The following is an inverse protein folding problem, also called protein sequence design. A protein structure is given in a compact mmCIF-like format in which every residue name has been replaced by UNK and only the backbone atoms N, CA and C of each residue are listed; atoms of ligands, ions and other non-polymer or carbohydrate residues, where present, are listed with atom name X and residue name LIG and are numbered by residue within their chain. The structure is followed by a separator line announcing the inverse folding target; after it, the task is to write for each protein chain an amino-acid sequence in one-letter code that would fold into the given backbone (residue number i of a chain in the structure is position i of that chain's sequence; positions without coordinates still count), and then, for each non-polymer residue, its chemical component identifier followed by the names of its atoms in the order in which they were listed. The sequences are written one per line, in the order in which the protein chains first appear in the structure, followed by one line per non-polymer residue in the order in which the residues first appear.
data_IF_193147656961
#
_entry.id   IF_193147656961
#
_cell.length_a   1.000
_cell.length_b   1.000
_cell.length_c   1.000
_cell.angle_alpha   90.00
_cell.angle_beta   90.00
_cell.angle_gamma   90.00
#
_symmetry.space_group_name_H-M   'P 1'
#
loop_
_entity.id
_entity.type
_entity.pdbx_description
1 polymer ?
#
# COMPACT_ATOMS: atom_id res chain seq x y z
N UNK A 1 -11.91 14.23 5.28
CA UNK A 1 -11.85 12.89 4.45
C UNK A 1 -11.05 12.18 5.33
N UNK A 2 -11.87 10.99 5.29
CA UNK A 2 -11.01 9.57 5.73
C UNK A 2 -9.99 9.41 6.27
N UNK A 3 -9.04 9.29 6.98
CA UNK A 3 -7.57 8.72 6.92
C UNK A 3 -7.46 7.39 6.05
N UNK A 4 -8.59 6.61 5.84
CA UNK A 4 -8.66 5.31 4.81
C UNK A 4 -8.83 5.71 3.36
N UNK A 5 -9.53 6.89 3.37
CA UNK A 5 -9.66 7.65 1.98
C UNK A 5 -8.56 7.99 1.05
N UNK A 6 -7.76 8.64 2.61
CA UNK A 6 -6.63 9.18 2.07
C UNK A 6 -5.05 8.16 1.77
N UNK A 7 -5.26 6.84 2.41
CA UNK A 7 -4.46 6.07 2.52
C UNK A 7 -4.58 5.67 0.96
N UNK A 8 -5.77 4.85 0.71
CA UNK A 8 -6.47 4.15 -0.40
C UNK A 8 -5.89 4.96 -2.25
N UNK A 9 -6.00 6.30 -1.92
CA UNK A 9 -5.94 6.99 -3.01
C UNK A 9 -4.69 7.19 -3.11
N UNK A 10 -3.72 6.94 -1.85
CA UNK A 10 -1.99 7.56 -2.55
C UNK A 10 -1.58 6.26 -2.81
N UNK A 11 -2.22 4.96 -2.54
CA UNK A 11 -1.58 3.85 -2.97
C UNK A 11 -1.90 3.54 -4.00
N UNK A 12 -3.17 3.83 -4.43
CA UNK A 12 -3.33 4.19 -5.66
C UNK A 12 -2.15 4.69 -6.72
N UNK A 13 -2.16 5.67 -6.04
CA UNK A 13 -1.30 6.84 -6.99
C UNK A 13 -0.22 6.34 -7.28
N UNK A 14 0.05 5.61 -6.46
CA UNK A 14 1.75 5.47 -6.50
C UNK A 14 1.69 3.80 -7.24
N UNK A 15 0.95 3.39 -7.01
CA UNK A 15 1.57 1.73 -7.83
C UNK A 15 0.98 2.13 -9.43
N UNK A 16 -0.11 2.86 -9.86
CA UNK A 16 -0.16 3.19 -11.05
C UNK A 16 0.91 4.24 -11.64
N UNK A 17 1.88 5.44 -10.83
CA UNK A 17 2.54 5.84 -11.27
C UNK A 17 3.96 4.60 -11.52
N UNK A 18 4.07 3.58 -11.05
CA UNK A 18 5.07 2.76 -11.28
C UNK A 18 4.82 1.74 -12.46
N UNK A 19 3.77 1.92 -12.85
CA UNK A 19 3.10 1.03 -14.40
C UNK A 19 1.89 -0.08 -13.81
N UNK A 20 1.49 -0.36 -13.15
CA UNK A 20 0.22 -1.01 -12.51
C UNK A 20 -0.65 -0.57 -12.26
N UNK A 21 -1.33 -1.12 -13.54
CA UNK A 21 -3.03 -0.31 -13.96
C UNK A 21 -4.26 -0.70 -12.65
N UNK A 22 -3.87 -1.83 -11.92
CA UNK A 22 -4.90 -1.97 -10.97
C UNK A 22 -4.11 -2.85 -9.91
N UNK A 23 -5.07 -2.74 -8.56
CA UNK A 23 -4.67 -3.50 -7.77
C UNK A 23 -4.39 -4.99 -7.86
N UNK A 24 -5.15 -5.58 -8.98
CA UNK A 24 -4.73 -7.24 -9.16
C UNK A 24 -3.46 -7.70 -9.77
N UNK A 25 -3.03 -6.58 -10.68
CA UNK A 25 -1.99 -6.80 -11.59
C UNK A 25 -0.44 -6.61 -10.47
N UNK A 26 -0.72 -5.33 -9.33
CA UNK A 26 0.27 -5.24 -8.32
C UNK A 26 0.39 -6.28 -7.49
N UNK A 27 -0.80 -6.72 -7.22
CA UNK A 27 -0.78 -8.52 -6.49
C UNK A 27 0.05 -9.43 -7.21
N UNK A 28 -0.48 -9.51 -8.15
CA UNK A 28 0.49 -10.51 -9.14
C UNK A 28 1.62 -10.47 -9.35
N UNK A 29 2.48 -9.38 -9.36
CA UNK A 29 3.74 -8.63 -9.88
C UNK A 29 4.51 -9.04 -8.70
N UNK A 30 3.89 -8.81 -7.28
CA UNK A 30 4.46 -8.83 -6.05
C UNK A 30 4.49 -9.97 -5.49
N UNK A 31 3.69 -11.07 -5.91
CA UNK A 31 3.21 -12.40 -5.25
C UNK A 31 2.34 -12.04 -3.75
N UNK A 32 1.99 -10.83 -3.71
CA UNK A 32 0.99 -10.93 -2.50
C UNK A 32 -0.73 -11.20 -2.90
N UNK A 33 -1.36 -11.27 -1.54
CA UNK A 33 -2.73 -11.29 -1.93
C UNK A 33 -3.03 -10.14 -2.31
N UNK A 34 -4.16 -9.65 -2.93
CA UNK A 34 -5.16 -9.09 -3.24
C UNK A 34 -5.93 -8.64 -2.00
N UNK A 35 -6.70 -9.36 -1.61
CA UNK A 35 -7.65 -9.42 -0.55
C UNK A 35 -6.88 -8.85 0.67
N UNK A 36 -5.49 -9.20 0.79
CA UNK A 36 -4.56 -8.46 2.01
C UNK A 36 -4.13 -7.04 1.61
N UNK A 37 -3.52 -7.03 0.88
CA UNK A 37 -3.18 -5.45 0.31
C UNK A 37 -4.53 -4.66 0.19
N UNK A 38 -5.61 -4.78 -0.28
CA UNK A 38 -6.90 -4.40 -0.28
C UNK A 38 -7.43 -3.54 0.93
N UNK A 39 -7.03 -4.58 2.29
CA UNK A 39 -7.57 -4.41 3.41
C UNK A 39 -6.26 -3.28 4.01
N UNK A 40 -5.19 -3.53 4.02
CA UNK A 40 -3.57 -2.18 4.20
C UNK A 40 -4.11 -1.74 3.57
N UNK A 41 -4.34 -0.92 2.77
CA UNK A 41 -4.36 0.33 1.54
C UNK A 41 -5.42 0.82 2.60
N UNK A 42 -6.82 0.03 2.93
CA UNK A 42 -8.21 0.87 3.60
C UNK A 42 -7.60 0.71 4.84
N UNK A 43 -7.05 0.68 5.24
CA UNK A 43 -6.32 0.69 7.05
C UNK A 43 -7.47 -0.16 7.91
N UNK A 44 -8.05 -0.85 7.13
CA UNK A 44 -8.75 -2.11 7.88
C UNK A 44 -8.28 -3.06 9.09
N UNK A 45 -6.44 -2.82 8.45
CA UNK A 45 -5.85 -4.17 8.97
C UNK A 45 -4.40 -3.94 9.29
N UNK A 46 -4.00 -4.26 10.13
CA UNK A 46 -2.14 -3.31 10.42
C UNK A 46 -1.39 -4.27 9.59
N UNK A 47 -0.34 -3.82 9.21
CA UNK A 47 0.17 -3.93 8.13
C UNK A 47 1.96 -4.90 9.09
N UNK A 48 1.61 -5.95 9.09
CA UNK A 48 3.03 -6.68 9.44
C UNK A 48 4.43 -5.86 9.22
N UNK A 49 5.19 -5.75 10.31
CA UNK A 49 6.77 -4.89 9.75
C UNK A 49 7.30 -5.61 8.64
N UNK A 50 7.80 -6.86 8.29
CA UNK A 50 8.10 -7.65 7.53
C UNK A 50 7.60 -7.33 5.94
N UNK A 51 6.37 -6.77 5.84
CA UNK A 51 5.34 -6.80 5.24
C UNK A 51 5.47 -5.09 4.70
N UNK A 52 5.79 -4.28 5.78
CA UNK A 52 5.84 -2.94 5.74
C UNK A 52 7.41 -2.21 4.71
N UNK A 53 7.96 -3.61 5.25
CA UNK A 53 9.56 -3.70 4.74
C UNK A 53 9.46 -3.90 2.90
N UNK A 54 9.01 -4.59 2.98
CA UNK A 54 8.54 -5.36 1.38
C UNK A 54 7.62 -4.22 0.73
N UNK A 55 6.88 -3.67 1.01
CA UNK A 55 5.52 -2.74 0.43
C UNK A 55 6.36 -1.54 0.13
N UNK A 56 7.47 -0.24 0.78
CA UNK A 56 8.34 0.17 0.94
C UNK A 56 9.16 0.23 -0.37
N UNK A 57 9.76 -0.93 -0.20
CA UNK A 57 10.58 -1.45 -1.92
C UNK A 57 9.86 -1.71 -3.17
N UNK A 58 8.70 -2.29 -2.94
CA UNK A 58 7.83 -2.49 -4.12
C UNK A 58 7.77 -1.18 -4.84
N UNK A 59 7.23 -0.20 -3.70
CA UNK A 59 6.65 1.27 -3.93
C UNK A 59 7.50 2.21 -4.40
N UNK A 60 8.74 1.78 -3.90
CA UNK A 60 9.77 3.16 -4.08
C UNK A 60 9.95 4.11 -3.51
N UNK A 61 9.31 3.67 -1.68
CA UNK A 61 9.10 4.61 -0.70
C UNK A 61 9.77 4.19 0.49
N UNK A 62 9.78 5.59 1.30
CA UNK A 62 10.38 5.03 2.68
C UNK A 62 9.04 4.49 3.73
N UNK A 63 9.63 3.85 4.98
CA UNK A 63 9.12 3.42 5.45
C UNK A 63 8.43 4.25 5.99
N UNK A 64 8.84 5.54 7.09
CA UNK A 64 8.22 7.08 7.66
C UNK A 64 7.27 7.59 6.37
N UNK A 65 7.15 7.32 5.18
CA UNK A 65 6.23 8.09 4.34
C UNK A 65 5.21 6.95 4.35
N UNK A 66 4.74 5.77 4.31
CA UNK A 66 4.18 4.79 3.85
C UNK A 66 3.42 4.56 5.26
N UNK A 67 3.74 5.20 6.73
CA UNK A 67 3.66 4.47 8.07
C UNK A 67 2.70 6.21 8.62
N UNK A 68 2.96 7.20 7.84
CA UNK A 68 2.45 8.43 7.84
C UNK A 68 1.00 7.87 7.15
N UNK A 69 0.93 7.55 5.57
CA UNK A 69 -0.19 7.77 4.84
C UNK A 69 -1.15 6.93 6.18
N UNK A 70 -1.09 5.73 5.99
CA UNK A 70 -1.71 4.97 7.01
C UNK A 70 -2.01 5.21 8.67
N UNK A 71 -1.81 6.39 8.82
CA UNK A 71 -1.66 6.75 10.25
C UNK A 71 -1.46 6.10 11.65
N UNK A 72 -0.12 5.73 11.08
CA UNK A 72 0.83 4.93 12.34
C UNK A 72 1.56 5.89 12.65
N UNK A 73 2.30 7.14 12.31
CA UNK A 73 3.23 7.68 12.94
C UNK A 73 2.11 9.00 13.28
#
# INVERSE_FOLDING_TARGET
MKQSEIAWEWFVARYTKLGYKSLNQFAIATGLQKSSLSRYFHCQRQIPSGTVGQLCDLLNVSPKQLLTVIGAL
#
